data_IF_327584385106
#
_entry.id   IF_327584385106
#
_cell.length_a   1.000
_cell.length_b   1.000
_cell.length_c   1.000
_cell.angle_alpha   90.00
_cell.angle_beta   90.00
_cell.angle_gamma   90.00
#
_symmetry.space_group_name_H-M   'P 1'
#
loop_
_entity.id
_entity.type
_entity.pdbx_description
1 polymer ?
#
# COMPACT_ATOMS: atom_id res chain seq x y z
N UNK A 1 -11.00 -26.67 37.97
CA UNK A 1 -9.97 -26.12 37.50
C UNK A 1 -9.19 -27.45 37.07
N UNK A 2 -9.85 -27.25 35.40
CA UNK A 2 -9.34 -28.83 34.96
C UNK A 2 -10.24 -29.01 33.49
N UNK A 3 -9.83 -29.27 32.50
CA UNK A 3 -10.85 -29.25 30.96
C UNK A 3 -11.16 -27.62 31.07
N UNK A 4 -12.23 -27.52 31.51
CA UNK A 4 -13.04 -25.90 30.97
C UNK A 4 -11.77 -25.16 30.54
N UNK A 5 -11.39 -24.88 31.36
CA UNK A 5 -10.17 -23.65 31.51
C UNK A 5 -8.51 -24.02 30.16
N UNK A 6 -8.60 -25.75 30.25
CA UNK A 6 -8.48 -25.67 29.32
C UNK A 6 -8.88 -25.67 27.09
N UNK A 7 -9.71 -26.02 27.49
CA UNK A 7 -10.55 -26.03 26.45
C UNK A 7 -10.94 -24.46 26.23
N UNK A 8 -11.21 -23.50 27.20
CA UNK A 8 -11.14 -22.00 27.14
C UNK A 8 -9.60 -21.59 26.31
N UNK A 9 -8.30 -22.04 26.82
CA UNK A 9 -7.35 -21.28 26.48
C UNK A 9 -7.00 -22.11 24.94
N UNK A 10 -7.31 -22.96 24.39
CA UNK A 10 -7.22 -23.89 23.01
C UNK A 10 -8.00 -22.84 22.15
N UNK A 11 -9.39 -22.61 22.72
CA UNK A 11 -9.98 -21.88 21.90
C UNK A 11 -9.95 -20.53 21.36
N UNK A 12 -9.44 -19.62 22.50
CA UNK A 12 -8.42 -18.67 22.19
C UNK A 12 -7.39 -18.45 21.71
N UNK A 13 -6.48 -19.45 21.92
CA UNK A 13 -5.31 -19.71 21.09
C UNK A 13 -5.66 -19.93 19.40
N UNK A 14 -6.45 -20.39 19.42
CA UNK A 14 -6.95 -20.82 17.53
C UNK A 14 -7.60 -19.81 17.35
N UNK A 15 -8.13 -19.20 17.70
CA UNK A 15 -9.06 -17.84 17.94
C UNK A 15 -7.58 -16.74 17.27
N UNK A 16 -6.83 -16.14 18.33
CA UNK A 16 -5.83 -15.25 17.84
C UNK A 16 -4.99 -15.90 16.69
N UNK A 17 -4.91 -17.03 16.37
CA UNK A 17 -4.08 -17.52 15.38
C UNK A 17 -4.60 -17.35 13.69
N UNK A 18 -6.10 -17.86 14.04
CA UNK A 18 -7.01 -17.47 13.10
C UNK A 18 -7.04 -15.65 12.88
N UNK A 19 -7.16 -15.19 13.58
CA UNK A 19 -7.22 -13.07 13.61
C UNK A 19 -5.82 -12.91 13.07
N UNK A 20 -4.74 -13.47 13.57
CA UNK A 20 -3.31 -13.26 13.09
C UNK A 20 -3.45 -13.77 11.28
N UNK A 21 -3.56 -14.70 11.46
CA UNK A 21 -3.52 -15.26 9.58
C UNK A 21 -4.72 -14.50 9.01
N UNK A 22 -5.75 -14.34 9.24
CA UNK A 22 -6.46 -13.12 8.43
C UNK A 22 -5.97 -11.85 8.02
N UNK A 23 -5.23 -11.41 9.29
CA UNK A 23 -4.80 -10.02 9.40
C UNK A 23 -3.21 -10.04 8.01
N UNK A 24 -2.42 -11.35 7.75
CA UNK A 24 -1.60 -11.38 6.75
C UNK A 24 -1.77 -11.63 5.44
N UNK A 25 -3.29 -12.01 5.05
CA UNK A 25 -4.35 -12.00 3.89
C UNK A 25 -4.50 -11.04 3.18
N UNK A 26 -4.75 -9.91 4.22
CA UNK A 26 -5.10 -8.68 3.03
C UNK A 26 -3.54 -8.03 3.24
N UNK A 27 -3.50 -7.71 1.30
CA UNK A 27 -2.82 -6.66 1.34
C UNK A 27 -3.57 -5.65 1.28
N UNK A 28 -3.31 -4.24 2.01
CA UNK A 28 -3.40 -3.34 2.25
C UNK A 28 -3.54 -2.31 1.19
N UNK A 29 -5.17 -1.95 0.38
CA UNK A 29 -5.08 -1.71 -0.82
C UNK A 29 -5.77 -0.03 -0.43
N UNK A 30 -4.78 1.26 -0.63
CA UNK A 30 -5.03 2.84 -0.61
C UNK A 30 -5.70 3.15 -1.86
N UNK A 31 -6.75 3.52 -1.83
CA UNK A 31 -6.79 4.39 -3.57
C UNK A 31 -6.80 6.03 -3.15
N UNK A 32 -5.58 6.66 -3.67
CA UNK A 32 -5.90 8.62 -4.13
C UNK A 32 -6.48 9.05 -4.99
N UNK A 33 -7.23 9.73 -4.45
CA UNK A 33 -7.86 10.93 -5.71
C UNK A 33 -6.96 12.05 -5.52
N UNK A 34 -6.81 12.31 -6.81
CA UNK A 34 -6.25 13.73 -7.17
C UNK A 34 -6.65 14.27 -8.08
N UNK A 35 -7.19 15.61 -7.53
CA UNK A 35 -7.45 16.13 -8.39
C UNK A 35 -7.41 17.76 -8.06
N UNK A 36 -7.91 19.07 -8.74
CA UNK A 36 -7.74 20.48 -8.61
C UNK A 36 -7.69 21.20 -10.00
N UNK A 37 -7.98 22.46 -10.25
CA UNK A 37 -8.37 23.32 -10.94
C UNK A 37 -7.58 23.18 -12.77
N UNK A 38 -7.71 23.08 -13.40
CA UNK A 38 -7.19 23.03 -15.03
C UNK A 38 -5.48 23.78 -14.46
N UNK A 39 -4.69 23.55 -15.29
CA UNK A 39 -2.86 23.66 -14.85
C UNK A 39 -2.75 23.66 -13.43
N UNK A 40 -3.06 23.28 -12.69
CA UNK A 40 -2.72 23.03 -11.27
C UNK A 40 -1.97 22.10 -10.67
N UNK A 41 -1.43 21.68 -12.08
CA UNK A 41 -0.31 20.59 -11.77
C UNK A 41 -0.41 18.87 -11.56
N UNK A 42 -1.44 18.47 -11.34
CA UNK A 42 -1.61 17.31 -10.94
C UNK A 42 -0.87 16.28 -11.75
N UNK A 43 -0.96 16.43 -12.83
CA UNK A 43 -0.21 15.32 -13.99
C UNK A 43 1.81 15.52 -13.51
N UNK A 44 2.08 16.68 -13.03
CA UNK A 44 3.42 16.77 -12.45
C UNK A 44 3.31 15.99 -11.71
N UNK A 45 2.50 16.36 -10.27
CA UNK A 45 2.35 15.72 -8.48
C UNK A 45 2.14 14.59 -9.27
N UNK A 46 1.69 13.50 -10.01
CA UNK A 46 1.35 12.10 -9.76
C UNK A 46 2.81 11.48 -10.36
N UNK A 47 3.36 12.31 -11.43
CA UNK A 47 4.73 11.75 -12.10
C UNK A 47 5.77 11.79 -11.38
N UNK A 48 5.59 12.97 -10.52
CA UNK A 48 6.76 12.51 -9.62
C UNK A 48 6.32 12.01 -7.97
N UNK A 49 5.60 11.79 -7.68
CA UNK A 49 4.87 11.33 -6.84
C UNK A 49 5.10 9.82 -7.03
N UNK A 50 5.27 8.89 -8.46
CA UNK A 50 5.22 7.78 -9.20
C UNK A 50 6.62 7.65 -8.75
N UNK A 51 7.43 8.75 -9.56
CA UNK A 51 8.73 8.45 -9.60
C UNK A 51 9.72 8.65 -8.38
N UNK A 52 9.21 9.52 -7.44
CA UNK A 52 9.78 8.82 -6.20
C UNK A 52 9.42 7.86 -5.04
N UNK A 53 8.44 7.01 -6.03
CA UNK A 53 8.32 5.98 -5.01
C UNK A 53 9.02 4.54 -5.43
N UNK A 54 9.01 4.96 -6.74
CA UNK A 54 10.39 3.82 -8.03
C UNK A 54 11.57 4.43 -7.19
N UNK A 55 12.05 5.62 -7.09
CA UNK A 55 13.50 6.06 -6.86
C UNK A 55 13.07 6.68 -5.82
N UNK A 56 13.30 5.65 -4.49
CA UNK A 56 13.20 6.41 -2.71
C UNK A 56 14.12 7.03 -2.59
N UNK A 57 15.32 7.62 -3.18
CA UNK A 57 16.39 8.12 -2.39
C UNK A 57 16.65 9.79 -1.91
N UNK A 58 15.24 10.26 -2.24
CA UNK A 58 15.11 11.58 -2.09
C UNK A 58 13.89 11.95 -1.01
N UNK A 59 12.87 10.54 -0.70
CA UNK A 59 12.04 10.76 0.09
C UNK A 59 12.37 10.63 1.89
N UNK A 60 13.58 11.65 2.35
CA UNK A 60 13.76 11.20 3.56
C UNK A 60 12.75 11.62 4.68
N UNK A 61 11.73 12.58 4.08
CA UNK A 61 10.56 12.70 5.48
C UNK A 61 9.51 11.71 5.19
N UNK A 62 9.56 10.70 4.09
CA UNK A 62 8.50 9.59 4.56
C UNK A 62 9.47 8.53 5.37
N UNK A 63 8.97 8.28 6.62
CA UNK A 63 9.74 7.69 7.35
C UNK A 63 9.43 6.20 6.85
N UNK A 64 8.78 5.78 6.24
CA UNK A 64 8.72 4.24 5.99
C UNK A 64 9.85 4.20 4.53
N UNK A 65 10.21 5.02 4.26
CA UNK A 65 11.33 5.30 2.96
C UNK A 65 13.11 5.82 4.11
N UNK A 66 12.64 6.21 5.14
CA UNK A 66 13.76 6.65 6.12
C UNK A 66 14.09 5.70 7.11
N UNK A 67 13.34 4.73 7.53
CA UNK A 67 14.04 3.64 8.24
C UNK A 67 14.09 2.42 7.22
N UNK A 68 13.90 2.87 5.95
CA UNK A 68 14.00 1.19 5.23
C UNK A 68 13.10 0.26 5.54
N UNK A 69 11.46 0.69 5.51
CA UNK A 69 10.36 -0.56 5.57
C UNK A 69 10.22 -0.29 4.46
N UNK A 70 10.41 0.39 3.43
CA UNK A 70 9.99 0.01 2.20
C UNK A 70 10.85 -0.75 1.39
N UNK A 71 10.35 -2.48 1.40
CA UNK A 71 11.80 -3.12 0.74
C UNK A 71 11.71 -3.35 -0.84
N UNK A 72 10.15 -2.51 -1.77
CA UNK A 72 10.29 -2.80 -2.70
C UNK A 72 8.80 -1.64 -3.29
N UNK A 73 8.75 -1.34 -5.01
CA UNK A 73 8.03 -0.57 -5.10
C UNK A 73 8.05 -1.00 -6.62
N UNK A 74 6.74 -1.11 -7.28
CA UNK A 74 6.73 -1.34 -8.70
C UNK A 74 5.17 -1.34 -9.43
N UNK A 75 5.54 -0.37 -10.80
CA UNK A 75 4.31 -0.19 -11.21
C UNK A 75 3.30 -1.83 -11.31
N UNK A 76 1.96 -1.34 -10.97
CA UNK A 76 0.96 -2.89 -11.08
C UNK A 76 0.26 -2.60 -12.54
N UNK A 77 -0.02 -3.89 -13.19
CA UNK A 77 -1.21 -3.51 -13.86
C UNK A 77 -2.28 -2.57 -13.51
N UNK A 78 -3.05 -1.71 -14.25
CA UNK A 78 -4.43 -1.28 -13.68
C UNK A 78 -5.23 -2.48 -13.94
N UNK A 79 -5.93 -1.83 -12.73
CA UNK A 79 -7.13 -3.48 -12.47
C UNK A 79 -8.71 -3.40 -13.46
N UNK A 80 -8.74 -1.94 -14.06
CA UNK A 80 -9.79 -1.55 -14.81
C UNK A 80 -9.79 -0.92 -16.20
N UNK A 81 -9.54 -2.14 -16.92
CA UNK A 81 -9.46 -1.55 -18.51
C UNK A 81 -10.46 -0.43 -19.15
N UNK A 82 -11.35 -0.21 -18.19
CA UNK A 82 -12.61 0.68 -18.67
C UNK A 82 -12.09 1.78 -18.34
N UNK A 83 -11.61 2.00 -17.66
CA UNK A 83 -10.47 3.78 -17.78
C UNK A 83 -9.30 3.54 -18.13
N UNK A 84 -8.75 5.03 -18.89
CA UNK A 84 -8.21 5.11 -19.24
C UNK A 84 -6.60 4.98 -18.22
N UNK A 85 -5.65 4.63 -18.67
CA UNK A 85 -4.14 4.57 -17.69
C UNK A 85 -3.48 6.13 -17.71
N UNK A 86 -3.08 6.04 -16.44
CA UNK A 86 -1.83 7.08 -16.44
C UNK A 86 -0.97 7.10 -17.31
N UNK A 87 -0.61 7.89 -17.99
CA UNK A 87 0.75 7.34 -19.00
C UNK A 87 1.96 8.08 -18.55
N UNK A 88 2.17 7.51 -17.69
CA UNK A 88 3.79 7.69 -16.25
C UNK A 88 4.56 7.81 -17.15
N UNK A 89 4.75 7.15 -17.81
CA UNK A 89 6.06 6.64 -18.78
C UNK A 89 6.35 7.93 -20.24
N UNK A 90 5.54 8.26 -20.36
CA UNK A 90 5.17 9.46 -21.46
C UNK A 90 5.82 10.97 -20.74
N UNK A 91 5.26 11.13 -19.90
CA UNK A 91 5.37 11.84 -18.75
C UNK A 91 6.52 12.25 -18.06
N UNK A 92 7.52 11.10 -18.20
CA UNK A 92 8.63 10.72 -17.17
C UNK A 92 9.71 11.77 -18.12
N UNK A 93 9.86 11.34 -19.46
CA UNK A 93 10.43 11.44 -20.73
C UNK A 93 10.71 13.31 -21.21
#
# INVERSE_FOLDING_TARGET
>A
MGLADIADDITRSIGDAAGQLSGALFDPVIRLGVTGLSRAGKTVFITSLVANLLDRGRMRQLLAASSGAIQAAWLQPQPDDTVPRFEYETHLA
#
